data_IF_358145300437
#
_entry.id   IF_358145300437
#
_cell.length_a   1.000
_cell.length_b   1.000
_cell.length_c   1.000
_cell.angle_alpha   90.00
_cell.angle_beta   90.00
_cell.angle_gamma   90.00
#
_symmetry.space_group_name_H-M   'P 1'
#
loop_
_entity.id
_entity.type
_entity.pdbx_description
1 polymer ?
#
# COMPACT_ATOMS: atom_id res chain seq x y z
N UNK A 1 17.06 19.78 -24.38
CA UNK A 1 15.87 21.03 -24.51
C UNK A 1 16.48 22.06 -23.49
N UNK A 2 16.38 22.84 -24.45
CA UNK A 2 17.03 24.51 -24.11
C UNK A 2 15.43 25.21 -23.48
N UNK A 3 15.80 25.80 -22.00
CA UNK A 3 14.40 26.41 -21.50
C UNK A 3 14.92 27.98 -21.91
N UNK A 4 14.35 28.98 -22.75
CA UNK A 4 14.73 30.00 -22.80
C UNK A 4 13.60 30.66 -22.45
N UNK A 5 13.78 31.83 -21.10
CA UNK A 5 12.59 32.61 -20.43
C UNK A 5 12.71 33.71 -20.23
N UNK A 6 12.57 34.75 -21.09
CA UNK A 6 12.91 36.53 -20.84
C UNK A 6 11.66 36.95 -20.07
N UNK A 7 11.50 36.93 -18.29
CA UNK A 7 10.19 37.12 -17.71
C UNK A 7 11.37 36.92 -16.55
N UNK A 8 11.57 38.32 -15.53
CA UNK A 8 12.00 38.71 -14.38
C UNK A 8 11.26 37.52 -13.36
N UNK A 9 11.50 35.98 -13.05
CA UNK A 9 11.65 35.43 -12.26
C UNK A 9 12.14 35.46 -11.01
N UNK A 10 11.79 35.40 -10.13
CA UNK A 10 12.53 35.47 -8.84
C UNK A 10 13.29 33.80 -9.11
N UNK A 11 14.64 33.28 -9.88
CA UNK A 11 15.01 32.28 -10.07
C UNK A 11 15.91 32.04 -8.71
N UNK A 12 14.99 31.13 -7.85
CA UNK A 12 15.91 30.06 -7.15
C UNK A 12 16.64 29.68 -8.09
N UNK A 13 17.96 30.08 -7.51
CA UNK A 13 19.28 29.04 -8.22
C UNK A 13 19.27 27.74 -8.09
N UNK A 14 19.80 26.77 -8.54
CA UNK A 14 19.73 25.01 -8.41
C UNK A 14 20.96 25.05 -7.12
N UNK A 15 22.06 25.71 -7.23
CA UNK A 15 23.00 25.92 -7.18
C UNK A 15 23.96 26.86 -6.32
N UNK A 16 24.17 27.19 -5.10
CA UNK A 16 24.71 28.21 -4.53
C UNK A 16 26.71 28.73 -3.97
N UNK A 17 26.81 27.53 -4.57
CA UNK A 17 28.38 26.91 -3.97
C UNK A 17 28.63 26.19 -5.47
N UNK A 18 30.36 26.07 -5.47
CA UNK A 18 31.02 25.51 -5.99
C UNK A 18 31.31 23.88 -5.49
N UNK A 19 30.77 23.91 -4.31
CA UNK A 19 31.17 22.46 -3.87
C UNK A 19 29.48 21.82 -4.27
N UNK A 20 28.88 21.98 -4.26
CA UNK A 20 27.44 22.45 -4.44
C UNK A 20 27.27 21.41 -5.91
N UNK A 21 27.87 22.48 -7.06
CA UNK A 21 28.06 22.18 -8.39
C UNK A 21 28.72 20.82 -8.53
N UNK A 22 30.20 20.50 -8.11
CA UNK A 22 30.59 19.83 -8.09
C UNK A 22 29.87 18.11 -7.24
N UNK A 23 29.08 18.24 -6.74
CA UNK A 23 28.51 17.06 -6.32
C UNK A 23 27.27 16.88 -7.44
N UNK A 24 26.63 17.75 -7.29
CA UNK A 24 25.83 17.57 -8.78
C UNK A 24 26.07 16.53 -10.13
N UNK A 25 27.76 17.68 -10.22
CA UNK A 25 28.05 16.95 -11.32
C UNK A 25 28.55 15.51 -11.60
N UNK A 26 28.99 15.12 -10.22
CA UNK A 26 29.51 13.51 -9.73
C UNK A 26 28.37 12.75 -9.76
N UNK A 27 27.42 13.05 -9.33
CA UNK A 27 25.69 12.24 -9.27
C UNK A 27 25.67 11.83 -10.91
N UNK A 28 25.54 13.51 -11.38
CA UNK A 28 24.77 13.13 -12.75
C UNK A 28 25.84 12.11 -13.41
N UNK A 29 27.40 12.08 -13.41
CA UNK A 29 28.52 11.38 -14.33
C UNK A 29 27.77 10.09 -13.51
N UNK A 30 27.90 9.75 -12.42
CA UNK A 30 27.82 8.40 -11.86
C UNK A 30 26.10 7.88 -12.12
N UNK A 31 25.62 8.42 -12.84
CA UNK A 31 24.28 8.00 -12.99
C UNK A 31 23.72 8.21 -11.43
N UNK A 32 23.67 8.30 -10.53
CA UNK A 32 23.25 8.41 -9.03
C UNK A 32 21.77 8.83 -9.14
N UNK A 33 20.89 7.85 -8.88
CA UNK A 33 19.78 8.06 -7.97
C UNK A 33 19.10 8.68 -6.33
N UNK A 34 19.14 9.88 -6.99
CA UNK A 34 18.77 11.55 -5.73
C UNK A 34 17.38 11.33 -5.56
N UNK A 35 16.82 11.01 -3.83
CA UNK A 35 15.60 11.05 -3.52
C UNK A 35 15.72 12.80 -2.66
N UNK A 36 14.64 13.29 -3.55
CA UNK A 36 14.09 14.75 -3.17
C UNK A 36 12.52 14.75 -2.76
N UNK A 37 12.71 15.76 -2.26
CA UNK A 37 11.19 16.60 -1.37
C UNK A 37 10.70 17.46 -3.14
N UNK A 38 9.53 17.25 -3.19
CA UNK A 38 8.47 17.99 -4.04
C UNK A 38 8.13 19.39 -3.25
N UNK A 39 8.19 20.93 -3.60
CA UNK A 39 8.29 22.15 -2.77
C UNK A 39 7.02 22.57 -3.48
N UNK A 40 6.76 22.77 -4.52
CA UNK A 40 6.42 23.48 -5.29
C UNK A 40 5.87 23.41 -6.52
N UNK A 41 4.34 23.33 -6.99
CA UNK A 41 4.41 23.32 -8.56
C UNK A 41 4.74 25.00 -9.20
N UNK A 42 5.04 25.05 -10.44
CA UNK A 42 5.65 26.53 -11.36
C UNK A 42 4.61 26.00 -12.58
N UNK A 43 4.07 27.08 -12.73
CA UNK A 43 4.01 27.09 -14.65
C UNK A 43 4.73 28.34 -15.47
N UNK A 44 5.24 27.68 -16.03
CA UNK A 44 6.38 28.59 -17.09
C UNK A 44 6.48 27.97 -18.27
N UNK A 45 6.00 29.19 -19.70
CA UNK A 45 6.89 28.63 -20.84
C UNK A 45 7.90 28.33 -20.83
N UNK A 46 7.98 26.97 -21.67
CA UNK A 46 9.15 26.15 -22.23
C UNK A 46 9.30 26.13 -23.79
N UNK A 47 10.39 26.13 -24.18
CA UNK A 47 10.26 25.67 -25.94
C UNK A 47 10.67 24.20 -26.28
N UNK A 48 9.53 23.30 -26.09
CA UNK A 48 9.91 22.26 -26.84
C UNK A 48 10.73 22.06 -28.27
N UNK A 49 11.65 21.39 -28.41
CA UNK A 49 12.42 21.29 -29.98
C UNK A 49 11.99 20.19 -29.99
N UNK A 50 10.85 19.84 -30.91
CA UNK A 50 10.15 19.21 -32.02
C UNK A 50 11.25 18.43 -33.27
N UNK A 51 12.05 17.36 -33.48
CA UNK A 51 12.51 16.99 -34.41
C UNK A 51 12.66 17.36 -36.12
N UNK A 52 11.88 18.25 -35.98
CA UNK A 52 11.59 18.92 -36.96
C UNK A 52 11.90 20.66 -36.85
N UNK A 53 12.92 20.73 -35.81
CA UNK A 53 13.60 22.05 -35.90
C UNK A 53 12.10 22.89 -35.96
N UNK A 54 10.71 22.76 -35.14
CA UNK A 54 9.94 23.39 -35.33
C UNK A 54 9.93 24.12 -33.88
N UNK A 55 9.99 25.30 -32.88
CA UNK A 55 9.75 25.42 -31.84
C UNK A 55 8.11 25.75 -31.30
N UNK A 56 7.65 24.80 -30.21
CA UNK A 56 6.35 25.18 -29.48
C UNK A 56 6.56 26.03 -28.53
N UNK A 57 5.98 27.02 -28.35
CA UNK A 57 6.60 27.40 -26.85
C UNK A 57 4.33 27.14 -26.12
N UNK A 58 4.60 26.10 -24.98
CA UNK A 58 3.97 25.48 -24.33
C UNK A 58 4.15 25.64 -22.77
N UNK A 59 3.00 26.60 -21.98
CA UNK A 59 3.28 26.29 -20.64
C UNK A 59 3.34 24.49 -20.36
N UNK A 60 4.25 24.35 -18.93
CA UNK A 60 4.72 23.25 -18.82
C UNK A 60 4.54 23.41 -17.09
N UNK A 61 3.81 22.65 -16.26
CA UNK A 61 4.25 22.40 -15.01
C UNK A 61 5.52 22.30 -14.89
N UNK A 62 6.01 22.77 -13.98
CA UNK A 62 7.31 22.33 -13.42
C UNK A 62 7.16 21.86 -11.97
N UNK A 63 7.67 20.95 -11.35
CA UNK A 63 7.76 20.66 -10.10
C UNK A 63 9.00 20.94 -9.42
N UNK A 64 9.77 21.94 -8.62
CA UNK A 64 10.38 22.20 -7.93
C UNK A 64 10.68 21.39 -6.94
N UNK A 65 11.81 20.64 -7.14
CA UNK A 65 12.52 19.53 -5.94
C UNK A 65 12.99 20.21 -5.08
N UNK A 66 13.62 19.80 -3.66
CA UNK A 66 14.35 20.19 -3.06
C UNK A 66 15.27 18.64 -2.83
N UNK A 67 16.52 18.77 -3.14
CA UNK A 67 17.61 18.40 -2.63
C UNK A 67 18.61 17.77 -1.30
N UNK A 68 18.88 16.79 -0.81
CA UNK A 68 19.35 16.62 0.25
C UNK A 68 20.60 17.66 1.35
N UNK A 69 21.45 17.81 -0.51
CA UNK A 69 22.55 19.33 -0.26
C UNK A 69 21.90 20.42 -0.40
N UNK A 70 20.74 20.67 -0.79
CA UNK A 70 20.00 22.02 -0.34
C UNK A 70 19.75 22.49 -1.84
N UNK A 71 20.36 21.81 -2.45
CA UNK A 71 20.37 22.64 -3.66
C UNK A 71 18.46 22.56 -4.60
N UNK A 72 18.29 22.91 -5.87
CA UNK A 72 16.91 23.54 -6.02
C UNK A 72 16.63 22.21 -7.41
N UNK A 73 16.02 21.20 -7.84
CA UNK A 73 16.31 20.49 -8.78
C UNK A 73 14.68 21.38 -9.65
N UNK A 74 14.46 20.96 -11.09
CA UNK A 74 12.92 21.19 -11.74
C UNK A 74 12.69 19.92 -11.97
N UNK A 75 11.84 19.28 -12.30
CA UNK A 75 11.20 18.53 -13.27
C UNK A 75 9.65 18.64 -14.08
N UNK A 76 10.11 18.38 -15.17
CA UNK A 76 8.73 18.68 -16.18
C UNK A 76 7.63 17.66 -15.50
N UNK A 77 6.63 18.20 -15.67
CA UNK A 77 5.12 17.24 -14.86
C UNK A 77 5.22 15.62 -16.03
N UNK A 78 5.63 15.79 -17.07
CA UNK A 78 5.61 14.49 -18.24
C UNK A 78 7.04 13.67 -17.50
N UNK A 79 7.96 14.02 -17.13
CA UNK A 79 8.89 13.65 -16.57
C UNK A 79 8.43 13.01 -15.07
N UNK A 80 7.50 13.50 -14.14
CA UNK A 80 7.85 12.85 -12.83
C UNK A 80 7.66 11.53 -12.60
N UNK A 81 6.80 11.60 -12.75
CA UNK A 81 6.48 9.75 -13.12
C UNK A 81 5.90 9.11 -14.30
N UNK A 82 5.88 7.80 -14.65
CA UNK A 82 5.83 7.22 -15.58
C UNK A 82 4.11 7.16 -16.23
N UNK A 83 3.03 7.03 -14.58
CA UNK A 83 1.67 7.86 -14.90
C UNK A 83 1.32 8.97 -15.21
N UNK A 84 0.55 9.26 -16.18
CA UNK A 84 -0.01 10.68 -16.37
C UNK A 84 -0.65 11.12 -15.28
N UNK A 85 -0.65 12.36 -14.43
CA UNK A 85 -1.76 13.23 -13.06
C UNK A 85 -2.77 14.21 -13.98
N UNK A 86 -3.58 13.96 -14.21
CA UNK A 86 -4.13 15.40 -14.10
C UNK A 86 -3.96 16.79 -12.96
N UNK A 87 -3.42 16.29 -12.33
CA UNK A 87 -2.90 17.09 -11.07
C UNK A 87 -2.08 16.97 -10.05
N UNK A 88 -1.01 17.58 -10.13
CA UNK A 88 0.44 17.45 -9.52
C UNK A 88 0.92 18.00 -8.31
N UNK A 89 -0.41 18.93 -7.95
CA UNK A 89 -0.65 19.22 -6.24
C UNK A 89 -0.54 18.35 -5.23
N UNK A 90 -1.17 17.04 -5.46
CA UNK A 90 -0.65 15.89 -4.24
C UNK A 90 0.36 15.64 -3.75
N UNK A 91 1.30 15.94 -4.72
CA UNK A 91 3.01 15.33 -4.57
C UNK A 91 3.92 16.57 -4.03
N UNK A 92 3.02 17.76 -3.62
CA UNK A 92 3.65 18.82 -2.91
C UNK A 92 4.23 18.20 -1.34
N UNK A 93 5.25 18.11 -0.77
CA UNK A 93 5.45 17.76 0.50
C UNK A 93 6.06 16.00 0.76
N UNK A 94 5.38 15.77 -0.91
CA UNK A 94 6.12 14.13 -0.59
C UNK A 94 7.73 13.76 -1.06
N UNK A 95 8.01 12.57 -0.87
CA UNK A 95 9.58 12.42 -1.56
C UNK A 95 9.29 11.80 -2.64
N UNK A 96 10.28 11.71 -3.76
CA UNK A 96 10.35 10.69 -4.90
C UNK A 96 11.65 11.20 -5.04
N UNK A 97 11.70 10.19 -5.79
CA UNK A 97 13.48 9.55 -6.68
C UNK A 97 13.66 9.81 -7.94
N UNK A 98 14.97 10.77 -8.55
CA UNK A 98 15.13 11.26 -9.90
C UNK A 98 16.64 11.10 -9.95
N UNK A 99 17.05 10.83 -11.32
CA UNK A 99 18.03 11.31 -11.81
C UNK A 99 18.43 12.82 -12.37
N UNK A 100 19.46 12.84 -12.46
CA UNK A 100 19.39 14.27 -13.31
C UNK A 100 19.70 14.29 -14.57
N UNK A 101 19.07 14.59 -15.56
CA UNK A 101 18.86 15.09 -16.80
C UNK A 101 19.90 15.79 -17.53
N UNK A 102 20.24 17.18 -16.98
CA UNK A 102 20.54 17.67 -17.21
C UNK A 102 21.26 19.03 -16.13
N UNK A 103 22.59 19.75 -16.33
CA UNK A 103 22.71 20.74 -15.99
C UNK A 103 23.18 21.64 -16.73
N UNK A 104 22.32 23.04 -16.41
CA UNK A 104 22.49 23.79 -17.49
C UNK A 104 23.44 25.33 -16.68
N UNK A 105 24.20 25.30 -16.92
CA UNK A 105 25.30 25.69 -15.99
C UNK A 105 25.00 27.70 -16.39
N UNK A 106 24.29 27.99 -17.85
CA UNK A 106 24.63 29.79 -17.70
C UNK A 106 23.40 30.19 -17.45
N UNK A 107 22.30 28.95 -16.68
CA UNK A 107 21.37 28.90 -16.41
C UNK A 107 21.28 29.15 -15.07
N UNK A 108 21.70 28.10 -14.03
CA UNK A 108 21.98 28.38 -13.01
C UNK A 108 20.84 27.22 -12.47
N UNK A 109 20.48 26.48 -14.16
CA UNK A 109 19.13 24.89 -13.66
C UNK A 109 19.47 23.91 -13.46
N UNK A 110 19.05 22.85 -12.97
CA UNK A 110 19.05 21.72 -12.50
C UNK A 110 17.95 21.35 -13.08
N UNK A 111 17.95 19.90 -14.22
CA UNK A 111 16.71 19.06 -14.39
C UNK A 111 16.60 17.67 -14.16
N UNK A 112 15.63 17.31 -13.50
CA UNK A 112 15.48 16.36 -12.97
C UNK A 112 14.70 14.75 -13.89
N UNK A 113 14.74 14.18 -13.65
CA UNK A 113 13.47 13.07 -14.19
C UNK A 113 13.08 11.85 -13.41
N UNK A 114 12.26 11.87 -13.01
CA UNK A 114 11.54 11.10 -11.74
C UNK A 114 10.82 9.47 -12.58
N UNK A 115 10.88 10.02 -13.70
CA UNK A 115 10.03 8.58 -14.60
C UNK A 115 11.08 7.92 -15.31
N UNK A 116 12.37 7.94 -15.43
CA UNK A 116 13.43 7.23 -15.51
C UNK A 116 13.82 7.04 -13.93
N UNK A 117 13.69 7.36 -13.49
CA UNK A 117 14.07 6.71 -11.57
C UNK A 117 13.10 5.69 -11.33
N UNK A 118 11.80 5.70 -11.59
CA UNK A 118 10.79 5.23 -11.43
C UNK A 118 10.93 3.87 -12.24
N UNK A 119 11.18 3.65 -13.49
CA UNK A 119 11.49 3.19 -14.88
C UNK A 119 12.37 1.89 -13.93
N UNK A 120 13.45 2.38 -13.49
CA UNK A 120 14.30 1.52 -13.14
C UNK A 120 14.52 0.85 -11.91
N UNK A 121 13.78 1.41 -10.78
CA UNK A 121 13.44 0.74 -10.18
C UNK A 121 12.53 -0.18 -10.28
N UNK A 122 11.39 0.17 -11.08
CA UNK A 122 10.38 -1.54 -11.74
C UNK A 122 11.79 -2.55 -12.05
N UNK A 123 12.11 -1.88 -13.44
CA UNK A 123 13.24 -3.13 -13.76
C UNK A 123 14.21 -3.71 -12.60
N UNK A 124 14.60 -3.17 -11.67
CA UNK A 124 15.30 -3.35 -10.47
C UNK A 124 14.44 -4.58 -10.03
N UNK A 125 13.36 -4.70 -9.41
CA UNK A 125 12.09 -4.93 -8.85
C UNK A 125 11.83 -5.90 -9.68
N UNK A 126 11.18 -6.33 -10.77
CA UNK A 126 10.80 -7.34 -11.81
C UNK A 126 11.78 -8.36 -11.91
N UNK A 127 13.40 -7.80 -11.87
CA UNK A 127 14.73 -8.70 -11.92
C UNK A 127 14.74 -9.76 -10.28
N UNK A 128 14.25 -9.03 -9.80
CA UNK A 128 14.68 -8.96 -8.07
C UNK A 128 13.33 -10.58 -7.59
N UNK A 129 12.34 -10.22 -8.30
CA UNK A 129 10.91 -11.07 -8.41
C UNK A 129 11.26 -11.99 -8.90
N UNK A 130 11.83 -12.28 -10.61
CA UNK A 130 11.38 -13.16 -11.35
C UNK A 130 12.98 -14.16 -10.59
N UNK A 131 14.15 -13.77 -10.23
CA UNK A 131 14.76 -14.35 -9.79
C UNK A 131 14.53 -15.33 -8.49
N UNK A 132 13.50 -14.27 -7.26
CA UNK A 132 12.55 -15.50 -6.11
C UNK A 132 11.54 -16.20 -6.60
N UNK A 133 11.46 -16.17 -7.89
CA UNK A 133 10.04 -16.76 -8.29
C UNK A 133 11.00 -18.11 -8.89
N UNK A 134 12.49 -17.92 -9.69
CA UNK A 134 12.71 -18.79 -10.20
C UNK A 134 13.45 -20.47 -9.26
N UNK A 135 13.91 -19.24 -7.75
CA UNK A 135 14.32 -19.92 -6.25
C UNK A 135 13.33 -20.61 -5.60
N UNK A 136 11.84 -20.96 -5.84
CA UNK A 136 10.61 -20.55 -5.17
C UNK A 136 10.73 -19.73 -3.87
N UNK A 137 11.27 -19.10 -3.83
CA UNK A 137 11.80 -18.49 -2.29
C UNK A 137 10.29 -16.99 -2.57
N UNK A 138 9.50 -16.65 -3.31
CA UNK A 138 8.68 -15.79 -3.18
C UNK A 138 7.48 -15.73 -1.88
N UNK A 139 7.32 -16.32 -1.65
CA UNK A 139 6.56 -16.74 -0.21
C UNK A 139 7.38 -16.74 0.85
N UNK A 140 8.85 -16.82 1.07
CA UNK A 140 9.68 -16.60 1.75
C UNK A 140 9.70 -14.66 2.30
N UNK A 141 9.90 -13.91 1.47
CA UNK A 141 10.17 -12.71 1.17
C UNK A 141 9.14 -11.80 1.55
N UNK A 142 9.15 -10.42 2.07
CA UNK A 142 8.00 -9.99 2.63
C UNK A 142 8.82 -8.16 2.32
N UNK A 143 7.76 -7.60 1.57
CA UNK A 143 8.24 -6.31 1.01
C UNK A 143 7.06 -4.96 1.71
N UNK A 144 7.66 -4.01 1.61
CA UNK A 144 7.16 -2.83 2.06
C UNK A 144 5.80 -2.05 0.95
N UNK A 145 4.88 -1.91 1.11
CA UNK A 145 3.99 -1.32 -0.31
C UNK A 145 3.36 0.29 0.57
N UNK A 146 3.19 0.91 -0.38
CA UNK A 146 2.86 2.04 0.09
C UNK A 146 0.86 1.97 -0.27
N UNK A 147 0.33 2.12 0.38
CA UNK A 147 -1.82 1.85 -0.39
C UNK A 147 -1.76 2.90 -1.10
N UNK A 148 -2.34 3.42 -2.57
CA UNK A 148 -2.37 3.78 -3.20
C UNK A 148 -3.73 4.19 -3.86
N UNK A 149 -4.59 3.64 -3.17
CA UNK A 149 -5.95 3.51 -3.41
C UNK A 149 -6.81 2.29 -3.45
N UNK A 150 -8.22 2.96 -2.87
CA UNK A 150 -9.02 1.07 -3.30
C UNK A 150 -10.11 1.30 -3.94
N UNK A 151 -9.96 -0.21 -4.83
CA UNK A 151 -10.97 0.04 -5.83
C UNK A 151 -12.51 0.08 -5.89
N UNK A 152 -13.09 1.22 -6.54
CA UNK A 152 -14.35 1.26 -6.60
C UNK A 152 -15.39 0.62 -5.55
N UNK A 153 -15.74 -1.04 -5.98
CA UNK A 153 -16.36 -1.86 -5.85
C UNK A 153 -15.81 -2.75 -4.58
N UNK A 154 -15.20 -2.26 -3.65
CA UNK A 154 -14.46 -2.79 -2.75
C UNK A 154 -14.00 -4.36 -2.37
N UNK A 155 -13.01 -4.25 -4.39
CA UNK A 155 -12.69 -5.81 -4.51
C UNK A 155 -10.99 -5.92 -3.71
N UNK A 156 -10.31 -4.97 -3.54
CA UNK A 156 -9.40 -4.82 -2.96
C UNK A 156 -8.87 -3.63 -3.24
N UNK A 157 -7.39 -3.75 -2.90
CA UNK A 157 -7.09 -2.35 -2.77
C UNK A 157 -5.56 -2.49 -3.67
N UNK A 158 -4.92 -0.98 -4.26
CA UNK A 158 -3.78 -1.19 -5.18
C UNK A 158 -2.54 -0.66 -3.81
N UNK A 159 -1.16 -1.41 -3.97
CA UNK A 159 -0.25 -1.19 -3.37
C UNK A 159 0.63 -1.12 -4.35
N UNK A 160 1.65 0.43 -4.16
CA UNK A 160 2.57 0.33 -5.00
C UNK A 160 4.10 -0.08 -4.02
N UNK A 161 4.63 -0.77 -4.75
CA UNK A 161 6.02 -1.83 -4.03
C UNK A 161 7.21 -1.69 -5.11
N UNK A 162 7.94 -0.55 -4.61
CA UNK A 162 9.25 -0.42 -4.92
C UNK A 162 8.98 0.31 -6.93
N UNK A 163 7.77 1.14 -6.88
CA UNK A 163 7.39 1.86 -7.78
C UNK A 163 6.41 1.10 -8.63
N UNK A 164 6.28 -0.23 -8.34
CA UNK A 164 5.90 -1.05 -9.23
C UNK A 164 4.07 -1.34 -8.62
N UNK A 165 2.89 -0.86 -8.96
CA UNK A 165 1.64 -0.75 -8.70
C UNK A 165 1.35 -2.49 -8.50
N UNK A 166 1.19 -2.94 -7.58
CA UNK A 166 0.34 -3.96 -6.99
C UNK A 166 -1.38 -4.17 -6.87
N UNK A 167 -1.69 -5.28 -6.97
CA UNK A 167 -3.07 -5.30 -6.39
C UNK A 167 -3.10 -6.37 -5.54
N UNK A 168 -3.88 -6.12 -4.09
CA UNK A 168 -4.12 -6.94 -3.23
C UNK A 168 -5.63 -7.13 -3.43
N UNK A 169 -6.35 -8.40 -3.38
CA UNK A 169 -7.63 -9.00 -3.12
C UNK A 169 -7.88 -9.03 -2.11
N UNK A 170 -9.60 -8.38 -1.91
CA UNK A 170 -9.84 -7.97 -0.25
C UNK A 170 -9.66 -9.15 0.61
N UNK A 171 -9.72 -10.44 0.05
CA UNK A 171 -9.54 -11.78 0.67
C UNK A 171 -8.10 -12.26 1.27
N UNK A 172 -6.84 -11.40 0.52
CA UNK A 172 -5.52 -11.23 0.48
C UNK A 172 -5.45 -10.28 2.13
N UNK A 173 -6.33 -9.27 2.25
CA UNK A 173 -6.30 -8.63 3.58
C UNK A 173 -6.12 -8.99 4.52
N UNK A 174 -7.11 -9.77 4.98
CA UNK A 174 -6.51 -10.71 6.43
C UNK A 174 -7.21 -11.92 6.97
N UNK A 175 -7.14 -12.73 7.33
CA UNK A 175 -7.60 -13.97 7.71
C UNK A 175 -8.93 -13.80 8.05
N UNK A 176 -9.59 -12.80 9.00
CA UNK A 176 -11.06 -13.08 8.88
C UNK A 176 -11.67 -12.28 7.36
N UNK A 177 -12.38 -12.74 6.89
CA UNK A 177 -12.48 -12.12 5.78
C UNK A 177 -13.86 -10.87 6.38
N UNK A 178 -14.10 -10.83 7.33
CA UNK A 178 -15.21 -9.67 7.26
C UNK A 178 -14.65 -8.81 8.20
N UNK A 179 -12.99 -8.55 8.12
CA UNK A 179 -12.14 -6.88 8.61
C UNK A 179 -12.53 -6.07 7.52
N UNK A 180 -12.62 -4.95 7.98
CA UNK A 180 -13.11 -3.96 7.20
C UNK A 180 -11.54 -3.71 6.71
N UNK A 181 -11.47 -3.21 5.23
CA UNK A 181 -10.36 -2.66 5.01
C UNK A 181 -9.90 -1.31 5.77
N UNK A 182 -9.46 -0.91 6.74
CA UNK A 182 -9.28 0.43 7.33
C UNK A 182 -7.99 0.64 7.05
N UNK A 183 -7.47 1.25 6.34
CA UNK A 183 -6.38 1.95 5.82
C UNK A 183 -6.32 3.40 4.75
N UNK A 184 -5.80 4.19 5.33
CA UNK A 184 -6.18 5.17 4.46
C UNK A 184 -4.71 5.40 3.14
N UNK A 185 -5.04 6.17 2.19
CA UNK A 185 -3.83 6.29 1.41
C UNK A 185 -2.73 6.98 1.61
N UNK A 186 -1.81 6.51 1.24
CA UNK A 186 -0.23 6.71 1.38
C UNK A 186 0.26 6.10 2.92
N UNK A 187 -0.52 5.28 3.79
CA UNK A 187 -0.08 4.15 4.48
C UNK A 187 1.04 2.90 3.92
N UNK A 188 2.02 2.74 4.64
CA UNK A 188 2.85 1.35 4.73
C UNK A 188 2.41 0.46 4.86
N UNK A 189 2.20 -0.48 4.34
CA UNK A 189 1.81 -2.35 4.77
C UNK A 189 3.20 -3.22 4.54
N UNK A 190 3.15 -4.41 5.43
CA UNK A 190 3.48 -5.40 4.90
C UNK A 190 2.90 -6.45 3.78
N UNK A 191 3.81 -6.43 3.06
CA UNK A 191 2.82 -7.87 1.91
C UNK A 191 3.62 -8.90 1.62
N UNK A 192 2.87 -9.90 0.44
CA UNK A 192 3.97 -10.74 0.30
C UNK A 192 2.85 -10.98 -1.35
N UNK A 193 3.98 -11.62 -2.13
CA UNK A 193 3.99 -11.75 -3.52
C UNK A 193 3.09 -13.17 -3.32
N UNK A 194 2.11 -12.94 -4.11
CA UNK A 194 1.19 -14.38 -4.25
C UNK A 194 1.30 -14.63 -5.67
N UNK A 195 0.99 -14.13 -6.47
CA UNK A 195 0.96 -14.29 -8.05
C UNK A 195 1.75 -13.41 -8.51
N UNK A 196 2.41 -13.60 -9.37
CA UNK A 196 2.74 -12.52 -10.77
C UNK A 196 2.26 -13.35 -12.60
N UNK A 197 1.86 -12.31 -13.16
CA UNK A 197 1.34 -12.68 -14.37
C UNK A 197 2.53 -11.39 -15.09
N UNK A 198 3.05 -12.41 -15.90
CA UNK A 198 3.94 -11.31 -16.71
C UNK A 198 3.66 -10.79 -17.94
N UNK A 199 2.14 -11.75 -18.80
CA UNK A 199 1.75 -11.11 -20.02
C UNK A 199 1.26 -9.93 -19.63
N UNK A 200 0.62 -9.43 -18.59
CA UNK A 200 -0.42 -8.27 -18.42
C UNK A 200 0.44 -7.52 -17.26
N UNK A 201 2.08 -8.14 -17.09
CA UNK A 201 2.95 -7.41 -16.02
C UNK A 201 1.92 -6.95 -14.40
N UNK A 202 1.11 -7.75 -14.18
CA UNK A 202 0.29 -7.55 -12.87
C UNK A 202 0.65 -8.06 -11.69
N UNK A 203 0.86 -7.95 -10.42
CA UNK A 203 1.56 -7.99 -9.58
C UNK A 203 0.72 -8.40 -8.45
N UNK A 204 0.65 -9.69 -7.58
CA UNK A 204 -1.02 -10.26 -6.89
C UNK A 204 -0.42 -9.85 -5.73
N UNK A 205 -0.78 -9.01 -4.25
CA UNK A 205 0.34 -9.26 -3.33
C UNK A 205 -0.94 -9.64 -1.80
N UNK A 206 0.01 -10.10 -0.74
CA UNK A 206 -0.94 -9.97 0.47
C UNK A 206 -0.69 -9.56 2.09
N UNK A 207 -1.49 -8.93 2.00
CA UNK A 207 -1.41 -8.96 3.73
C UNK A 207 -1.47 -9.72 4.71
N UNK A 208 -2.23 -10.42 4.86
CA UNK A 208 -2.91 -11.81 5.01
C UNK A 208 -1.57 -12.81 5.45
N UNK A 209 -0.92 -13.37 4.52
CA UNK A 209 0.70 -13.77 4.19
C UNK A 209 1.93 -13.54 5.36
N UNK A 210 1.25 -11.74 5.78
CA UNK A 210 2.18 -11.14 6.64
C UNK A 210 1.61 -11.36 8.07
N UNK A 211 0.70 -11.86 8.20
CA UNK A 211 -0.15 -11.73 9.54
C UNK A 211 -0.01 -13.40 10.26
N UNK A 212 0.09 -13.45 11.33
CA UNK A 212 0.21 -14.97 12.19
C UNK A 212 -0.60 -16.13 11.80
N UNK A 213 -0.40 -16.74 11.26
CA UNK A 213 -1.35 -17.99 10.84
C UNK A 213 -2.28 -18.04 11.95
N UNK A 214 -3.48 -17.70 12.02
CA UNK A 214 -4.73 -18.47 13.63
C UNK A 214 -4.91 -20.23 13.36
N UNK A 215 -4.58 -20.94 11.92
CA UNK A 215 -5.25 -21.81 11.60
C UNK A 215 -3.96 -22.75 12.33
N UNK A 216 -2.74 -22.49 12.55
CA UNK A 216 -1.84 -23.07 13.14
C UNK A 216 -2.15 -23.18 14.71
N UNK A 217 -2.48 -22.60 15.69
CA UNK A 217 -2.85 -22.28 16.78
C UNK A 217 -4.29 -23.21 16.61
N UNK A 218 -5.04 -23.05 16.20
CA UNK A 218 -6.28 -24.08 15.87
C UNK A 218 -6.19 -25.49 15.76
N UNK A 219 -5.19 -25.98 14.77
CA UNK A 219 -4.57 -27.45 14.42
C UNK A 219 -3.95 -27.86 15.90
N UNK A 220 -3.67 -27.07 17.01
CA UNK A 220 -3.03 -27.59 18.44
C UNK A 220 -4.29 -28.16 19.19
N UNK A 221 -5.46 -27.82 18.92
CA UNK A 221 -6.29 -27.57 19.83
C UNK A 221 -7.21 -28.81 19.01
N UNK A 222 -7.68 -29.38 20.20
CA UNK A 222 -8.71 -31.12 19.84
C UNK A 222 -10.20 -30.87 20.41
N UNK A 223 -10.83 -31.60 19.91
CA UNK A 223 -12.46 -31.71 20.45
C UNK A 223 -12.45 -32.21 21.82
N UNK A 224 -13.27 -30.80 22.33
CA UNK A 224 -13.45 -30.75 23.94
C UNK A 224 -12.48 -29.52 24.31
N UNK A 225 -11.77 -29.27 24.19
CA UNK A 225 -11.00 -27.81 24.17
C UNK A 225 -11.77 -26.66 24.40
N UNK A 226 -11.41 -25.51 24.91
CA UNK A 226 -11.82 -24.63 25.68
C UNK A 226 -11.10 -23.34 25.28
N UNK A 227 -11.66 -22.62 24.46
CA UNK A 227 -11.47 -21.10 24.02
C UNK A 227 -12.19 -20.27 24.10
N UNK A 228 -11.72 -19.37 24.38
CA UNK A 228 -12.76 -17.68 24.51
C UNK A 228 -12.76 -16.78 22.93
N UNK A 229 -13.45 -16.73 22.88
CA UNK A 229 -14.50 -15.81 21.71
C UNK A 229 -15.40 -14.78 21.94
N UNK A 230 -15.87 -14.28 21.18
CA UNK A 230 -16.57 -13.11 21.24
C UNK A 230 -17.84 -13.24 20.19
N UNK A 231 -19.25 -13.18 20.53
CA UNK A 231 -20.05 -13.04 19.43
C UNK A 231 -20.35 -11.96 18.64
N UNK A 232 -19.51 -12.67 17.26
CA UNK A 232 -19.83 -11.73 16.36
C UNK A 232 -20.91 -11.38 15.31
N UNK A 233 -21.30 -12.33 15.29
CA UNK A 233 -23.10 -12.38 14.90
C UNK A 233 -24.13 -13.34 15.36
N UNK A 234 -25.18 -12.91 15.22
CA UNK A 234 -26.83 -14.00 15.54
C UNK A 234 -27.28 -13.89 14.00
N UNK A 235 -27.53 -14.63 13.34
CA UNK A 235 -28.34 -14.51 12.22
C UNK A 235 -29.46 -15.79 12.32
N UNK A 236 -30.78 -15.69 12.29
CA UNK A 236 -31.97 -16.59 12.36
C UNK A 236 -31.67 -17.19 11.61
N UNK A 237 -31.18 -17.36 9.96
CA UNK A 237 -31.28 -18.47 8.72
C UNK A 237 -29.81 -19.27 9.24
N UNK A 238 -28.41 -18.31 9.43
CA UNK A 238 -27.45 -18.50 9.27
C UNK A 238 -26.59 -19.18 11.05
N UNK A 239 -27.29 -19.13 12.29
CA UNK A 239 -26.49 -18.99 13.15
C UNK A 239 -25.92 -18.41 13.96
N UNK A 240 -25.25 -18.98 15.03
CA UNK A 240 -24.30 -17.85 15.81
C UNK A 240 -23.20 -17.96 15.21
N UNK A 241 -22.29 -16.98 14.92
CA UNK A 241 -21.18 -16.97 14.80
C UNK A 241 -20.14 -16.20 16.03
N UNK A 242 -19.10 -16.85 16.63
CA UNK A 242 -18.26 -16.16 17.31
C UNK A 242 -16.85 -15.98 16.52
N UNK A 243 -15.94 -15.03 16.93
CA UNK A 243 -14.56 -14.60 16.36
C UNK A 243 -14.07 -15.25 17.83
N UNK A 244 -13.59 -16.15 17.63
CA UNK A 244 -12.21 -16.89 18.52
C UNK A 244 -11.29 -15.54 18.79
N UNK A 245 -9.89 -16.13 19.86
CA UNK A 245 -8.72 -15.35 20.09
C UNK A 245 -8.29 -15.25 19.23
N UNK A 246 -7.72 -15.98 18.31
CA UNK A 246 -7.34 -16.55 16.98
C UNK A 246 -7.60 -15.57 15.69
N UNK A 247 -8.61 -14.81 16.35
CA UNK A 247 -9.12 -13.41 14.99
C UNK A 247 -10.34 -14.23 13.74
N UNK A 248 -10.48 -15.66 13.72
CA UNK A 248 -11.34 -16.29 12.98
C UNK A 248 -12.54 -16.24 13.63
N UNK A 249 -13.61 -16.46 12.54
CA UNK A 249 -14.97 -16.27 12.49
C UNK A 249 -15.74 -17.63 12.54
N UNK A 250 -16.12 -18.38 13.59
CA UNK A 250 -16.40 -20.32 13.45
C UNK A 250 -17.69 -20.04 14.12
N UNK A 251 -18.41 -21.01 13.19
CA UNK A 251 -19.89 -20.86 13.89
C UNK A 251 -19.93 -22.06 14.90
N UNK A 252 -20.54 -21.49 15.55
CA UNK A 252 -21.64 -21.62 17.05
C UNK A 252 -22.37 -22.51 17.09
N UNK A 253 -23.07 -23.19 18.47
CA UNK A 253 -24.03 -23.17 19.00
C UNK A 253 -24.07 -23.11 20.44
N UNK A 254 -25.28 -23.23 20.72
CA UNK A 254 -24.84 -23.36 22.83
C UNK A 254 -25.49 -24.42 23.53
N UNK A 255 -24.82 -24.49 24.98
CA UNK A 255 -25.96 -25.26 25.42
C UNK A 255 -27.24 -24.73 25.69
N UNK A 256 -27.76 -25.79 26.18
CA UNK A 256 -29.65 -25.57 25.94
C UNK A 256 -29.90 -24.72 27.19
N UNK A 257 -29.49 -24.80 28.27
CA UNK A 257 -29.27 -24.13 29.55
C UNK A 257 -29.26 -22.55 29.51
N UNK A 258 -28.18 -22.46 28.30
CA UNK A 258 -27.74 -21.14 28.41
C UNK A 258 -28.73 -19.96 27.93
N UNK A 259 -28.83 -18.53 28.10
CA UNK A 259 -29.60 -17.83 27.66
C UNK A 259 -29.40 -17.58 26.14
N UNK A 260 -29.84 -16.83 24.98
CA UNK A 260 -30.07 -16.78 23.84
C UNK A 260 -28.39 -15.65 23.88
N UNK A 261 -27.28 -15.70 23.20
CA UNK A 261 -26.01 -15.12 22.52
C UNK A 261 -26.85 -13.51 22.28
N UNK A 262 -25.72 -12.37 22.59
CA UNK A 262 -26.21 -11.03 21.82
C UNK A 262 -24.73 -10.73 21.49
N UNK A 263 -24.73 -10.04 19.85
CA UNK A 263 -24.14 -9.43 19.63
C UNK A 263 -23.15 -8.83 20.73
N UNK A 264 -21.47 -9.31 20.48
CA UNK A 264 -20.64 -8.73 21.14
C UNK A 264 -20.19 -9.55 22.76
N UNK A 265 -20.90 -10.48 23.33
CA UNK A 265 -21.05 -11.17 24.16
C UNK A 265 -19.76 -12.05 24.26
N UNK A 266 -18.77 -11.58 25.46
CA UNK A 266 -18.06 -12.62 25.32
C UNK A 266 -18.06 -13.73 25.85
N UNK A 267 -17.80 -14.81 25.73
CA UNK A 267 -18.07 -16.25 25.89
C UNK A 267 -16.88 -17.21 25.88
N UNK A 268 -17.28 -18.41 26.65
CA UNK A 268 -15.92 -19.35 26.71
C UNK A 268 -17.01 -20.58 25.62
N UNK A 269 -16.02 -20.67 25.05
CA UNK A 269 -16.53 -22.61 23.84
C UNK A 269 -16.00 -23.25 24.15
N UNK A 270 -15.91 -24.26 23.74
CA UNK A 270 -15.42 -25.69 23.96
C UNK A 270 -15.54 -26.25 22.43
N UNK A 271 -14.70 -26.76 21.54
CA UNK A 271 -14.47 -27.20 20.51
C UNK A 271 -15.68 -28.53 20.28
N UNK A 272 -15.93 -28.56 19.79
CA UNK A 272 -17.65 -29.29 19.09
C UNK A 272 -16.89 -29.99 17.97
N UNK A 273 -16.15 -29.70 17.16
CA UNK A 273 -16.04 -30.36 15.56
C UNK A 273 -14.84 -29.46 15.91
N UNK A 274 -13.35 -30.45 15.33
CA UNK A 274 -12.26 -29.70 14.88
C UNK A 274 -12.09 -28.42 13.57
N UNK A 275 -11.83 -27.65 13.65
CA UNK A 275 -11.56 -26.48 13.09
C UNK A 275 -11.00 -26.56 12.12
N UNK A 276 -10.87 -27.06 10.79
CA UNK A 276 -9.61 -27.01 9.95
C UNK A 276 -10.38 -26.06 8.54
N UNK A 277 -8.90 -25.66 7.76
CA UNK A 277 -9.47 -25.00 6.47
C UNK A 277 -9.30 -26.18 5.25
N UNK A 278 -10.80 -25.93 4.26
CA UNK A 278 -10.93 -27.05 3.30
C UNK A 278 -9.99 -26.57 2.54
N UNK A 279 -9.75 -27.27 0.94
CA UNK A 279 -8.87 -26.87 -0.35
C UNK A 279 -9.55 -25.52 -0.58
N UNK A 280 -11.06 -25.40 -0.65
CA UNK A 280 -12.00 -24.30 -1.22
C UNK A 280 -11.42 -22.90 -0.07
N UNK A 281 -10.50 -23.06 0.62
CA UNK A 281 -10.58 -21.75 1.43
C UNK A 281 -11.37 -20.73 2.85
N UNK A 282 -12.41 -22.62 3.19
CA UNK A 282 -13.23 -22.12 3.85
C UNK A 282 -13.10 -23.01 5.45
N UNK A 283 -13.56 -21.93 6.22
CA UNK A 283 -13.67 -22.56 7.89
C UNK A 283 -14.82 -23.95 7.78
N UNK A 284 -14.41 -25.00 7.91
CA UNK A 284 -15.30 -26.09 8.64
C UNK A 284 -14.63 -26.35 10.21
N UNK A 285 -15.83 -26.05 10.79
CA UNK A 285 -15.83 -26.36 12.42
C UNK A 285 -17.02 -25.96 13.29
N UNK A 286 -17.02 -26.27 14.70
CA UNK A 286 -17.80 -26.08 15.44
C UNK A 286 -17.65 -25.41 16.96
N UNK A 287 -17.80 -24.43 17.36
CA UNK A 287 -17.96 -24.33 19.32
C UNK A 287 -19.23 -24.39 19.77
N UNK A 288 -19.10 -24.62 20.72
CA UNK A 288 -20.03 -24.84 21.63
C UNK A 288 -20.05 -23.59 22.79
N UNK A 289 -20.96 -22.84 22.92
CA UNK A 289 -21.05 -21.68 23.69
C UNK A 289 -21.25 -22.66 25.37
N UNK A 290 -20.31 -22.39 26.22
CA UNK A 290 -20.73 -22.93 27.40
C UNK A 290 -20.90 -22.04 28.52
N UNK A 291 -20.62 -20.81 28.56
CA UNK A 291 -20.37 -19.74 29.74
C UNK A 291 -20.25 -18.32 29.08
N UNK A 292 -20.60 -17.16 30.02
CA UNK A 292 -20.44 -15.98 29.88
C UNK A 292 -19.33 -16.05 30.86
N UNK A 293 -18.72 -15.29 30.42
CA UNK A 293 -17.27 -15.20 32.00
C UNK A 293 -17.81 -13.78 32.54
N UNK A 294 -18.38 -12.73 31.76
CA UNK A 294 -18.55 -11.68 31.94
C UNK A 294 -19.92 -11.07 32.13
N UNK A 295 -20.70 -12.09 32.50
CA UNK A 295 -22.01 -11.79 32.53
C UNK A 295 -22.31 -11.82 30.95
N UNK A 296 -24.02 -11.87 30.91
CA UNK A 296 -24.70 -11.48 29.44
C UNK A 296 -24.77 -9.85 29.22
N UNK A 297 -24.38 -9.52 28.46
CA UNK A 297 -25.00 -8.46 28.08
C UNK A 297 -26.57 -8.19 28.02
N UNK A 298 -27.06 -7.06 28.20
CA UNK A 298 -29.08 -6.98 27.99
C UNK A 298 -28.96 -6.14 26.84
N UNK A 299 -29.96 -6.41 25.92
CA UNK A 299 -30.49 -6.27 24.45
C UNK A 299 -30.48 -4.49 25.01
N UNK A 300 -30.78 -3.87 26.31
CA UNK A 300 -30.72 -2.51 26.06
C UNK A 300 -29.76 -1.98 25.77
N UNK A 301 -28.80 -2.51 26.29
CA UNK A 301 -27.11 -1.97 26.39
C UNK A 301 -26.40 -1.55 25.20
N UNK A 302 -27.13 -2.13 23.81
CA UNK A 302 -27.02 -2.38 22.62
C UNK A 302 -27.60 -0.98 21.89
N UNK A 303 -28.50 -0.21 22.13
CA UNK A 303 -29.17 1.24 22.16
C UNK A 303 -28.47 2.43 22.11
N UNK A 304 -27.42 2.03 22.96
CA UNK A 304 -26.29 3.48 23.69
C UNK A 304 -25.56 4.01 22.56
N UNK A 305 -25.07 2.77 22.11
CA UNK A 305 -23.35 2.54 21.20
C UNK A 305 -23.89 3.05 19.45
N UNK A 306 -25.39 3.21 19.63
CA UNK A 306 -25.93 3.72 18.06
C UNK A 306 -25.70 5.05 18.16
N UNK A 307 -25.31 5.74 19.06
CA UNK A 307 -26.25 7.16 18.57
C UNK A 307 -24.81 8.12 19.75
N UNK A 308 -23.56 7.43 19.83
CA UNK A 308 -22.04 7.88 19.63
C UNK A 308 -21.48 7.80 18.73
#
# INVERSE_FOLDING_TARGET
MAIQGNGTLTNVESWNSTEQFNELTAWHRNNEMITGVVRSIVEKPYRAVENDNTTKSANAELLVIALPNGTTGYCVAENFLAREFKNYKQFVGRKADFFIEAIHIEENMLILNGKKAQEQKISQFWETITEFEQLNGLAEHTFKGIVTGQHTTNRGIFVNVEGQDCFMPRIEWSWNERDAISISEGETIDVKIIRIDHEKQRIFVSRRQTLPDPYKFLERLDVGDSIAGKVSRVDPKHGIFVTLESGLDVKASKVKALEEPVIGDMVNCRIGQKIVRTDDGRIKGRVVIVKYPNGKRKVKDLGQFLFE
#
